data_IF_380209739704
#
_entry.id   IF_380209739704
#
_cell.length_a   1.000
_cell.length_b   1.000
_cell.length_c   1.000
_cell.angle_alpha   90.00
_cell.angle_beta   90.00
_cell.angle_gamma   90.00
#
_symmetry.space_group_name_H-M   'P 1'
#
loop_
_entity.id
_entity.type
_entity.pdbx_description
1 polymer ?
#
# COMPACT_ATOMS: atom_id res chain seq x y z
N UNK A 1 -16.10 9.54 21.01
CA UNK A 1 -16.61 10.12 19.37
C UNK A 1 -15.38 10.08 18.87
N UNK A 2 -15.47 9.84 17.29
CA UNK A 2 -14.52 9.53 16.22
C UNK A 2 -13.61 11.19 16.24
N UNK A 3 -12.74 11.68 16.27
CA UNK A 3 -11.86 12.72 15.40
C UNK A 3 -11.65 12.47 14.33
N UNK A 4 -12.16 13.11 13.05
CA UNK A 4 -12.00 12.48 12.03
C UNK A 4 -10.85 12.73 11.63
N UNK A 5 -9.75 11.82 11.12
CA UNK A 5 -8.57 11.79 10.34
C UNK A 5 -7.69 11.06 9.76
N UNK A 6 -8.05 11.14 8.27
CA UNK A 6 -8.37 10.17 7.38
C UNK A 6 -6.72 9.72 7.00
N UNK A 7 -5.72 7.96 7.23
CA UNK A 7 -5.08 8.02 6.60
C UNK A 7 -5.25 7.25 5.11
N UNK A 8 -4.54 7.49 4.28
CA UNK A 8 -4.68 6.61 2.80
C UNK A 8 -3.56 6.22 2.09
N UNK A 9 -3.83 5.07 1.47
CA UNK A 9 -2.31 4.28 1.46
C UNK A 9 -2.37 3.71 0.05
N UNK A 10 -1.78 3.35 -0.85
CA UNK A 10 -1.64 2.88 -2.23
C UNK A 10 -0.38 2.25 -2.26
N UNK A 11 -0.38 1.12 -2.91
CA UNK A 11 1.15 0.43 -3.27
C UNK A 11 0.41 -0.94 -4.34
N UNK A 12 0.67 -0.99 -5.81
CA UNK A 12 0.46 -1.88 -6.69
C UNK A 12 1.52 -2.08 -8.03
N UNK A 13 2.45 -1.18 -7.90
CA UNK A 13 3.03 -0.91 -9.26
C UNK A 13 4.53 -2.04 -9.61
N UNK A 14 4.38 -3.06 -8.97
CA UNK A 14 5.20 -4.56 -9.18
C UNK A 14 4.85 -5.35 -10.18
N UNK A 15 3.45 -5.49 -10.32
CA UNK A 15 3.20 -6.28 -12.28
C UNK A 15 3.51 -5.34 -13.09
N UNK A 16 3.20 -4.20 -12.88
CA UNK A 16 3.57 -3.71 -14.55
C UNK A 16 4.81 -3.60 -14.92
N UNK A 17 6.22 -3.41 -13.61
CA UNK A 17 7.54 -3.50 -13.91
C UNK A 17 8.17 -5.01 -14.68
N UNK A 18 7.48 -6.44 -13.30
CA UNK A 18 8.69 -6.84 -13.70
C UNK A 18 7.46 -8.06 -14.79
N UNK A 19 6.16 -7.86 -15.29
CA UNK A 19 5.59 -8.37 -16.18
C UNK A 19 6.09 -7.96 -17.38
N UNK A 20 6.48 -6.58 -17.89
CA UNK A 20 7.43 -5.83 -19.02
C UNK A 20 8.67 -6.00 -19.23
N UNK A 21 9.37 -5.98 -17.77
CA UNK A 21 10.73 -5.74 -17.84
C UNK A 21 11.57 -6.99 -16.99
N UNK A 22 10.98 -7.74 -16.31
CA UNK A 22 11.35 -8.56 -15.20
C UNK A 22 11.12 -10.88 -16.07
N UNK A 23 10.77 -10.38 -14.89
CA UNK A 23 10.14 -11.99 -15.19
C UNK A 23 9.45 -12.69 -15.90
N UNK A 24 8.46 -11.41 -16.09
CA UNK A 24 7.13 -11.91 -17.27
C UNK A 24 6.02 -12.23 -16.86
N UNK A 25 5.25 -12.24 -17.29
CA UNK A 25 3.56 -12.07 -16.62
C UNK A 25 3.22 -13.85 -16.46
N UNK A 26 3.54 -14.74 -17.04
CA UNK A 26 3.66 -16.01 -16.95
C UNK A 26 4.76 -16.63 -15.46
N UNK A 27 5.54 -16.15 -15.40
CA UNK A 27 6.52 -16.17 -14.15
C UNK A 27 6.03 -15.85 -13.08
N UNK A 28 6.02 -14.60 -13.12
CA UNK A 28 5.02 -13.78 -12.28
C UNK A 28 3.60 -14.56 -11.71
N UNK A 29 2.97 -15.02 -12.49
CA UNK A 29 1.66 -15.68 -12.20
C UNK A 29 1.41 -16.92 -11.09
N UNK A 30 3.10 -17.63 -11.41
CA UNK A 30 3.35 -18.76 -10.58
C UNK A 30 3.63 -18.55 -9.48
N UNK A 31 4.48 -16.87 -9.16
CA UNK A 31 4.99 -16.70 -8.39
C UNK A 31 3.72 -16.31 -7.10
N UNK A 32 3.07 -15.82 -7.57
CA UNK A 32 1.75 -15.02 -7.01
C UNK A 32 1.03 -16.21 -6.13
N UNK A 33 1.19 -17.31 -7.52
CA UNK A 33 0.18 -18.13 -6.57
C UNK A 33 1.08 -19.26 -5.24
N UNK A 34 2.46 -19.38 -5.48
CA UNK A 34 3.06 -19.77 -4.37
C UNK A 34 3.23 -18.61 -3.11
N UNK A 35 2.68 -17.40 -3.33
CA UNK A 35 2.50 -16.68 -1.99
C UNK A 35 1.12 -17.02 -1.43
N UNK A 36 -0.18 -17.32 -2.58
CA UNK A 36 -1.20 -17.92 -1.93
C UNK A 36 -1.53 -19.46 -1.62
N UNK A 37 -0.63 -19.86 -1.98
CA UNK A 37 -0.97 -21.19 -1.32
C UNK A 37 -0.01 -21.42 -0.22
N UNK A 38 0.73 -20.43 0.32
CA UNK A 38 1.07 -20.20 1.17
C UNK A 38 3.11 -21.23 1.46
N UNK A 39 3.16 -21.84 -0.23
CA UNK A 39 4.63 -22.27 -0.69
C UNK A 39 5.68 -21.31 0.33
N UNK A 40 5.05 -19.97 -0.39
CA UNK A 40 6.72 -19.07 0.01
C UNK A 40 6.15 -18.02 -0.02
N UNK A 41 6.58 -17.16 0.98
CA UNK A 41 6.40 -16.13 1.82
C UNK A 41 6.20 -14.71 0.89
N UNK A 42 5.70 -13.60 1.15
CA UNK A 42 5.74 -12.51 0.29
C UNK A 42 7.50 -11.90 0.06
N UNK A 43 8.08 -11.71 1.19
CA UNK A 43 9.76 -11.64 1.05
C UNK A 43 10.45 -12.51 -0.16
N UNK A 44 10.41 -13.41 0.11
CA UNK A 44 11.40 -14.78 -0.71
C UNK A 44 10.35 -14.39 -2.54
N UNK A 45 9.28 -14.44 -2.66
CA UNK A 45 8.95 -14.15 -4.01
C UNK A 45 9.24 -12.77 -4.40
N UNK A 46 9.16 -12.17 -3.63
CA UNK A 46 9.45 -10.34 -4.18
C UNK A 46 11.25 -10.30 -4.70
N UNK A 47 11.80 -11.03 -3.95
CA UNK A 47 13.19 -11.16 -4.05
C UNK A 47 13.58 -11.80 -5.54
N UNK A 48 12.78 -12.61 -5.63
CA UNK A 48 12.86 -13.49 -7.55
C UNK A 48 12.07 -12.08 -8.46
N UNK A 49 10.83 -11.21 -7.91
CA UNK A 49 9.99 -10.73 -9.04
C UNK A 49 11.16 -9.51 -9.59
N UNK A 50 11.50 -8.58 -7.99
CA UNK A 50 12.38 -7.58 -7.98
C UNK A 50 13.98 -7.91 -8.48
N UNK A 51 14.33 -9.22 -8.34
CA UNK A 51 16.27 -9.62 -8.57
C UNK A 51 15.51 -9.96 -10.26
N UNK A 52 14.66 -10.06 -10.89
CA UNK A 52 14.54 -10.18 -12.38
C UNK A 52 14.69 -9.47 -12.90
N UNK A 53 14.26 -8.28 -12.41
CA UNK A 53 14.78 -6.90 -13.42
C UNK A 53 15.67 -6.51 -13.88
N UNK A 54 16.48 -6.47 -15.00
CA UNK A 54 17.97 -5.97 -15.87
C UNK A 54 17.74 -4.78 -16.17
N UNK A 55 17.12 -3.39 -15.72
CA UNK A 55 17.40 -1.87 -16.22
C UNK A 55 17.47 -1.49 -14.77
N UNK A 56 18.05 -0.41 -15.33
CA UNK A 56 18.02 0.95 -14.34
C UNK A 56 16.95 1.25 -13.85
N UNK A 57 16.81 2.36 -13.02
CA UNK A 57 15.82 2.91 -12.10
C UNK A 57 14.96 3.91 -13.26
N UNK A 58 15.60 5.04 -13.52
CA UNK A 58 15.33 5.40 -15.03
C UNK A 58 14.23 4.81 -15.90
N UNK A 59 14.90 3.82 -16.58
CA UNK A 59 14.01 3.15 -17.62
C UNK A 59 12.58 2.24 -16.85
N UNK A 60 13.02 1.83 -15.60
CA UNK A 60 11.34 1.69 -14.85
C UNK A 60 10.83 3.01 -14.78
N UNK A 61 11.20 3.98 -14.42
CA UNK A 61 10.17 4.96 -14.32
C UNK A 61 9.55 5.44 -15.90
N UNK A 62 9.99 5.00 -16.72
CA UNK A 62 9.81 5.22 -18.55
C UNK A 62 8.06 4.22 -18.44
N UNK A 63 8.68 2.94 -18.22
CA UNK A 63 7.31 2.31 -18.33
C UNK A 63 6.60 2.58 -17.17
N UNK A 64 7.10 2.73 -15.68
CA UNK A 64 5.54 3.22 -15.18
C UNK A 64 4.40 4.33 -15.53
N UNK A 65 5.22 5.47 -16.05
CA UNK A 65 4.45 6.67 -17.02
C UNK A 65 2.91 6.24 -17.73
N UNK A 66 2.89 4.90 -18.03
CA UNK A 66 1.82 4.18 -18.67
C UNK A 66 0.61 4.07 -17.55
N UNK A 67 0.94 3.87 -16.65
CA UNK A 67 -0.01 3.74 -15.38
C UNK A 67 -1.04 4.46 -15.49
N UNK A 68 -2.02 4.52 -15.56
CA UNK A 68 -3.16 4.88 -15.03
C UNK A 68 -3.71 5.21 -14.06
N UNK A 69 -4.26 6.49 -13.21
CA UNK A 69 -4.48 6.49 -12.16
C UNK A 69 -6.07 6.23 -11.85
N UNK A 70 -6.34 5.34 -10.80
CA UNK A 70 -7.67 4.71 -10.70
C UNK A 70 -8.24 5.66 -10.68
N UNK A 71 -9.95 5.26 -11.35
CA UNK A 71 -10.87 6.23 -11.57
C UNK A 71 -11.29 6.57 -9.99
N UNK A 72 -11.44 7.97 -10.25
CA UNK A 72 -11.89 8.43 -8.86
C UNK A 72 -10.71 9.20 -8.02
N UNK A 73 -10.07 8.62 -8.25
CA UNK A 73 -8.96 8.89 -7.30
C UNK A 73 -8.29 10.45 -7.08
N UNK A 74 -8.52 11.15 -8.32
CA UNK A 74 -8.25 12.71 -8.05
C UNK A 74 -9.54 13.26 -7.63
N UNK A 75 -10.59 12.98 -7.67
CA UNK A 75 -12.01 13.47 -6.41
C UNK A 75 -12.01 13.27 -5.22
N UNK A 76 -11.47 12.06 -5.23
CA UNK A 76 -11.09 11.53 -3.60
C UNK A 76 -9.64 12.39 -2.91
N UNK A 77 -8.87 12.45 -3.91
CA UNK A 77 -8.17 13.23 -3.13
C UNK A 77 -7.93 14.64 -2.82
N UNK A 78 -9.20 15.24 -3.77
CA UNK A 78 -9.44 16.31 -3.82
C UNK A 78 -10.42 16.83 -2.52
N UNK A 79 -11.55 15.99 -1.62
CA UNK A 79 -12.64 15.50 -1.39
C UNK A 79 -11.71 15.92 -0.17
N UNK A 80 -10.22 14.89 -0.06
CA UNK A 80 -9.65 14.64 1.12
C UNK A 80 -8.81 15.97 1.57
N UNK A 81 -8.41 16.69 0.50
CA UNK A 81 -7.91 18.13 1.04
C UNK A 81 -8.63 19.31 1.58
N UNK A 82 -10.16 19.06 0.84
CA UNK A 82 -11.18 19.83 1.20
C UNK A 82 -11.86 19.32 2.47
N UNK A 83 -11.96 18.29 3.15
CA UNK A 83 -11.96 17.72 4.53
C UNK A 83 -10.96 17.57 5.42
N UNK A 84 -9.77 17.59 5.01
CA UNK A 84 -8.60 18.11 6.42
C UNK A 84 -8.52 19.83 6.55
N UNK A 85 -8.77 20.20 5.61
CA UNK A 85 -8.34 21.76 5.42
C UNK A 85 -9.66 22.44 6.10
N UNK A 86 -11.07 21.83 6.38
CA UNK A 86 -12.36 22.66 7.02
C UNK A 86 -11.85 22.13 8.62
N UNK A 87 -10.76 21.43 9.29
CA UNK A 87 -10.30 22.11 10.47
C UNK A 87 -9.07 23.10 11.11
N UNK A 88 -8.08 23.48 9.88
CA UNK A 88 -7.90 24.71 9.89
C UNK A 88 -8.26 26.03 9.00
N UNK A 89 -9.82 26.59 9.45
CA UNK A 89 -10.46 27.83 8.85
C UNK A 89 -9.57 28.51 8.86
N UNK A 90 -8.97 29.09 7.40
CA UNK A 90 -8.61 30.40 6.95
C UNK A 90 -6.80 30.05 6.50
N UNK A 91 -7.11 30.29 4.97
CA UNK A 91 -5.98 30.45 4.27
C UNK A 91 -5.45 29.64 3.24
N UNK A 92 -5.93 30.04 2.00
CA UNK A 92 -5.14 29.71 0.84
C UNK A 92 -5.02 27.97 0.51
N UNK A 93 -5.86 27.10 0.23
CA UNK A 93 -5.14 25.95 -1.20
C UNK A 93 -4.37 25.01 -0.10
N UNK A 94 -5.01 24.22 0.55
CA UNK A 94 -3.96 23.44 1.32
C UNK A 94 -3.68 22.13 0.70
N UNK A 95 -2.60 21.64 0.42
CA UNK A 95 -2.60 20.31 0.15
C UNK A 95 -2.92 19.25 0.69
N UNK A 96 -2.86 18.22 0.49
CA UNK A 96 -2.97 17.01 1.76
C UNK A 96 -1.30 16.21 1.02
N UNK A 97 -0.51 16.42 2.17
CA UNK A 97 0.47 15.98 1.70
C UNK A 97 0.39 14.17 1.97
N UNK A 98 0.33 13.53 1.22
CA UNK A 98 0.62 12.04 1.96
C UNK A 98 1.96 11.58 2.37
N UNK A 99 1.96 11.10 3.23
CA UNK A 99 3.00 10.54 3.66
C UNK A 99 3.01 9.02 2.66
N UNK A 100 4.29 8.05 2.47
CA UNK A 100 4.14 7.31 1.73
C UNK A 100 5.69 6.42 2.67
N UNK A 101 4.53 5.09 3.50
CA UNK A 101 5.41 4.42 3.98
C UNK A 101 4.98 3.07 3.28
N UNK A 102 6.58 2.53 2.82
CA UNK A 102 6.50 1.42 2.00
C UNK A 102 7.99 0.72 2.48
N UNK A 103 7.78 -0.53 1.64
CA UNK A 103 9.44 -1.09 1.76
C UNK A 103 10.14 0.08 0.68
N UNK A 104 11.30 -0.28 0.62
CA UNK A 104 12.78 0.50 -0.14
C UNK A 104 13.45 -0.87 -1.23
N UNK A 105 14.15 0.24 -2.29
CA UNK A 105 14.72 -1.13 -3.25
C UNK A 105 16.18 -0.33 -2.90
N UNK A 106 17.35 -1.20 -3.26
CA UNK A 106 18.41 -0.83 -3.16
C UNK A 106 18.83 -1.51 -5.03
N UNK A 107 19.67 -0.56 -5.32
CA UNK A 107 20.24 -0.61 -6.83
C UNK A 107 21.34 -1.14 -6.72
N UNK A 108 22.54 -1.77 -7.49
CA UNK A 108 24.00 -1.90 -7.04
C UNK A 108 24.67 -1.00 -8.05
N UNK A 109 25.64 -0.16 -7.21
CA UNK A 109 26.52 0.69 -8.43
C UNK A 109 26.93 -0.08 -9.28
N UNK A 110 26.40 -0.24 -11.40
CA UNK A 110 26.90 -0.61 -12.04
C UNK A 110 26.45 -1.69 -12.43
N UNK A 111 25.08 -1.74 -11.91
CA UNK A 111 23.98 -2.67 -12.66
C UNK A 111 22.96 -3.16 -11.95
N UNK A 112 22.16 -3.77 -12.94
CA UNK A 112 20.00 -3.71 -12.52
C UNK A 112 20.02 -4.87 -11.69
N UNK A 113 20.90 -4.47 -10.14
CA UNK A 113 20.20 -6.01 -9.42
C UNK A 113 19.45 -5.42 -8.80
N UNK A 114 18.27 -5.44 -8.95
CA UNK A 114 17.44 -5.18 -7.81
C UNK A 114 17.04 -5.57 -6.45
N UNK A 115 17.37 -5.11 -4.94
CA UNK A 115 17.09 -5.52 -4.07
C UNK A 115 16.08 -5.22 -3.00
N UNK A 116 15.02 -5.88 -3.09
CA UNK A 116 14.07 -5.22 -1.76
C UNK A 116 14.78 -4.91 -0.33
N UNK A 117 14.77 -3.63 -0.07
CA UNK A 117 14.65 -3.21 1.62
C UNK A 117 13.52 -3.35 2.36
N UNK A 118 13.67 -4.74 2.97
CA UNK A 118 12.41 -4.33 4.11
C UNK A 118 12.13 -3.66 4.78
N UNK A 119 11.47 -2.89 4.91
CA UNK A 119 10.68 -2.42 6.35
C UNK A 119 10.93 -3.15 7.48
N UNK A 120 10.47 -3.98 7.94
CA UNK A 120 10.46 -4.78 9.05
C UNK A 120 10.33 -6.05 8.76
N UNK A 121 10.78 -6.65 9.88
CA UNK A 121 11.58 -8.30 9.52
C UNK A 121 10.11 -8.92 9.84
N UNK A 122 9.38 -9.30 8.83
CA UNK A 122 8.47 -10.00 8.99
C UNK A 122 7.99 -10.51 6.99
N UNK A 123 7.32 -12.09 6.77
CA UNK A 123 7.53 -12.50 6.06
C UNK A 123 6.77 -11.51 4.45
N UNK A 124 6.38 -10.37 5.36
CA UNK A 124 5.28 -9.28 4.09
C UNK A 124 6.14 -8.08 3.84
N UNK A 125 7.46 -7.92 5.18
CA UNK A 125 8.46 -6.94 4.36
C UNK A 125 8.25 -5.89 4.69
N UNK A 126 6.56 -5.22 4.97
CA UNK A 126 6.08 -4.11 5.47
C UNK A 126 5.25 -4.64 6.39
N UNK A 127 4.86 -5.24 7.44
CA UNK A 127 4.15 -4.88 8.29
C UNK A 127 3.12 -3.67 8.31
N UNK A 128 2.19 -3.95 7.21
CA UNK A 128 1.16 -2.90 7.36
C UNK A 128 0.45 -2.17 8.70
N UNK A 129 -0.11 -3.54 9.56
CA UNK A 129 -0.76 -3.75 10.83
C UNK A 129 0.08 -2.64 11.63
N UNK A 130 1.38 -2.76 11.65
CA UNK A 130 2.17 -2.09 12.56
C UNK A 130 2.11 -0.65 12.45
N UNK A 131 2.02 -0.21 11.76
CA UNK A 131 2.08 1.09 10.62
C UNK A 131 1.02 1.67 10.54
N UNK A 132 -0.17 1.00 10.99
CA UNK A 132 -1.32 1.30 11.03
C UNK A 132 -1.50 1.86 12.73
N UNK A 133 -1.32 0.95 13.56
CA UNK A 133 -0.95 1.20 15.16
C UNK A 133 0.02 2.09 15.87
N UNK A 134 1.28 2.31 14.51
CA UNK A 134 1.98 3.33 15.01
C UNK A 134 1.31 4.49 14.70
N UNK A 135 0.80 4.57 13.86
CA UNK A 135 0.01 5.84 13.32
C UNK A 135 -1.16 6.50 14.37
N UNK A 136 -1.76 5.39 14.59
CA UNK A 136 -2.85 5.71 15.58
C UNK A 136 -2.36 5.89 16.67
N UNK A 137 -1.32 5.68 17.42
CA UNK A 137 -0.77 5.93 18.73
C UNK A 137 -0.39 7.89 18.31
N UNK A 138 0.37 7.45 17.72
CA UNK A 138 0.35 9.25 17.43
C UNK A 138 -1.05 10.08 17.26
N UNK A 139 -1.78 9.71 16.55
CA UNK A 139 -2.84 10.95 15.82
C UNK A 139 -3.49 10.49 17.47
N UNK A 140 -3.48 9.88 18.59
CA UNK A 140 -4.43 9.82 19.74
C UNK A 140 -3.52 10.98 20.62
N UNK A 141 -2.68 10.81 20.71
CA UNK A 141 -1.49 12.36 21.44
C UNK A 141 -2.08 13.32 20.69
N UNK A 142 -2.81 13.49 19.64
CA UNK A 142 -3.16 14.83 18.70
C UNK A 142 -4.81 14.60 19.12
N UNK A 143 -5.71 13.73 19.32
CA UNK A 143 -6.39 14.16 19.56
C UNK A 143 -7.18 14.59 20.98
N UNK A 144 -8.20 15.81 21.02
CA UNK A 144 -8.82 16.09 21.94
C UNK A 144 -9.08 14.88 22.90
N UNK A 145 -9.89 14.95 24.03
CA UNK A 145 -9.60 13.94 25.32
C UNK A 145 -11.02 13.50 25.22
N UNK A 146 -11.27 12.67 25.08
CA UNK A 146 -12.03 11.87 25.01
C UNK A 146 -12.49 11.20 23.23
N UNK A 147 -11.59 11.33 22.46
CA UNK A 147 -11.83 11.20 21.16
C UNK A 147 -10.91 10.07 20.82
N UNK A 148 -10.67 9.42 20.04
CA UNK A 148 -9.89 9.03 18.98
C UNK A 148 -9.98 9.27 17.19
N UNK A 149 -8.79 8.48 16.89
CA UNK A 149 -8.67 8.73 15.34
C UNK A 149 -9.56 7.58 14.88
N UNK A 150 -10.47 7.72 13.61
CA UNK A 150 -11.14 7.53 12.60
C UNK A 150 -9.94 6.69 11.45
N UNK A 151 -9.59 5.72 11.53
CA UNK A 151 -8.66 4.93 10.48
C UNK A 151 -9.67 4.71 9.39
N UNK A 152 -9.37 4.91 8.31
CA UNK A 152 -9.97 4.18 7.01
C UNK A 152 -8.73 3.88 6.68
N UNK A 153 -8.69 2.37 6.20
CA UNK A 153 -8.13 1.81 5.25
C UNK A 153 -8.33 1.19 4.30
N UNK A 154 -7.92 1.37 2.59
CA UNK A 154 -8.29 0.64 1.75
C UNK A 154 -7.13 0.10 1.18
N UNK A 155 -7.37 -1.01 0.24
CA UNK A 155 -6.51 -2.03 0.13
C UNK A 155 -7.31 -3.05 -0.84
N UNK A 156 -6.34 -4.17 -1.55
CA UNK A 156 -6.51 -4.86 -2.61
C UNK A 156 -5.76 -6.33 -2.30
N UNK A 157 -4.63 -6.14 -1.52
CA UNK A 157 -3.43 -7.52 -1.86
C UNK A 157 -3.32 -8.28 -0.62
N UNK A 158 -2.59 -9.06 -0.74
CA UNK A 158 -1.83 -10.61 0.56
C UNK A 158 -1.59 -9.46 1.48
N UNK A 159 -0.72 -8.41 1.37
CA UNK A 159 0.30 -7.42 2.35
C UNK A 159 -0.76 -6.77 3.08
N UNK A 160 -2.09 -6.21 2.65
CA UNK A 160 -2.80 -5.71 3.28
C UNK A 160 -4.13 -6.66 4.17
N UNK A 161 -3.76 -7.97 4.18
CA UNK A 161 -4.82 -8.61 5.16
C UNK A 161 -4.47 -7.95 6.53
N UNK A 162 -3.15 -8.20 7.56
CA UNK A 162 -3.06 -8.04 8.64
C UNK A 162 -3.60 -6.41 8.96
N UNK A 163 -3.26 -5.46 8.01
CA UNK A 163 -3.87 -4.06 8.29
C UNK A 163 -5.72 -4.14 8.03
N UNK A 164 -6.11 -4.92 7.15
CA UNK A 164 -7.68 -4.79 7.43
C UNK A 164 -8.33 -5.20 8.67
N UNK A 165 -7.52 -5.74 9.54
CA UNK A 165 -8.36 -5.79 11.16
C UNK A 165 -7.94 -4.17 11.90
N UNK A 166 -7.28 -3.85 11.81
CA UNK A 166 -7.08 -2.63 11.96
C UNK A 166 -7.83 -1.75 12.00
N UNK A 167 -8.29 -1.58 10.75
CA UNK A 167 -8.91 -0.29 10.31
C UNK A 167 -10.08 -0.14 11.01
N UNK A 168 -11.07 0.81 11.42
CA UNK A 168 -12.31 0.74 11.71
C UNK A 168 -13.03 1.09 10.50
N UNK A 169 -12.93 1.45 9.03
CA UNK A 169 -13.51 1.43 8.05
C UNK A 169 -12.53 0.93 7.04
N UNK A 170 -13.02 -0.45 6.00
CA UNK A 170 -12.47 -0.89 5.38
C UNK A 170 -12.99 -1.16 4.17
N UNK A 171 -12.31 -0.65 2.60
CA UNK A 171 -12.58 -0.75 1.10
C UNK A 171 -11.87 -1.60 0.74
N UNK A 172 -12.15 -2.65 1.29
CA UNK A 172 -11.45 -3.73 -0.22
C UNK A 172 -12.00 -3.66 -1.71
N UNK A 173 -10.93 -3.78 -2.82
CA UNK A 173 -11.26 -3.46 -4.10
C UNK A 173 -11.77 -5.26 -4.39
N UNK A 174 -13.00 -5.16 -4.94
CA UNK A 174 -13.94 -6.20 -5.33
C UNK A 174 -13.02 -7.07 -6.73
N UNK A 175 -13.29 -8.33 -6.26
CA UNK A 175 -12.87 -9.54 -7.22
C UNK A 175 -11.09 -9.27 -7.01
N UNK A 176 -10.80 -9.60 -5.67
CA UNK A 176 -9.20 -9.56 -5.70
C UNK A 176 -9.12 -10.13 -4.08
N UNK A 177 -8.13 -10.32 -3.77
CA UNK A 177 -7.70 -11.38 -2.95
C UNK A 177 -8.03 -10.95 -1.31
N UNK A 178 -8.26 -9.27 -1.16
CA UNK A 178 -8.31 -8.93 0.00
C UNK A 178 -10.03 -9.04 0.06
N UNK A 179 -10.77 -9.16 -0.75
CA UNK A 179 -12.51 -9.35 -0.37
C UNK A 179 -12.60 -10.43 0.24
N UNK A 180 -11.74 -11.45 -0.41
CA UNK A 180 -12.34 -12.90 -0.62
C UNK A 180 -11.59 -13.31 0.97
N UNK A 181 -10.39 -12.70 1.23
CA UNK A 181 -10.36 -12.67 2.53
C UNK A 181 -11.60 -12.24 3.89
N UNK A 182 -11.95 -11.19 3.54
CA UNK A 182 -12.78 -9.86 4.54
C UNK A 182 -14.02 -11.13 4.23
N UNK A 183 -14.53 -11.75 3.05
CA UNK A 183 -15.64 -12.80 3.54
C UNK A 183 -14.86 -13.94 3.82
N UNK A 184 -14.35 -14.65 3.84
CA UNK A 184 -14.00 -15.79 4.35
C UNK A 184 -13.80 -15.28 6.07
N UNK A 185 -13.49 -14.14 6.07
CA UNK A 185 -13.07 -13.78 7.60
C UNK A 185 -14.24 -13.02 8.26
N UNK A 186 -15.03 -12.59 8.13
CA UNK A 186 -16.31 -12.11 8.00
C UNK A 186 -16.17 -10.48 9.06
N UNK A 187 -15.03 -9.96 7.95
CA UNK A 187 -14.51 -8.36 8.38
C UNK A 187 -15.20 -7.97 7.64
N UNK A 188 -15.73 -6.55 8.00
CA UNK A 188 -16.79 -5.70 7.61
C UNK A 188 -15.89 -4.57 6.81
N UNK A 189 -16.39 -4.79 5.49
CA UNK A 189 -15.68 -4.08 4.51
C UNK A 189 -17.10 -3.33 3.33
N UNK A 190 -16.57 -2.01 2.80
CA UNK A 190 -16.86 -1.60 2.00
C UNK A 190 -16.54 -1.79 0.37
#
# INVERSE_FOLDING_TARGET
MYGMRKIVRFSGYRHVLVDNLGCGVEARKKLDEQIKSGERSFCEVSEDMWGSLRISLDDGFEVLKQLDMDSGFQEFHQFSCLTQSSRHIFGSGGVVKFEIVANCVAISPGGPNWKPIWRHESDLGHDKALSVNERRAQEVEDCPEGEIPLIIFIGDGVSDLPAAREADVLFARKGLLLEEYCIGNKIPYV
#
